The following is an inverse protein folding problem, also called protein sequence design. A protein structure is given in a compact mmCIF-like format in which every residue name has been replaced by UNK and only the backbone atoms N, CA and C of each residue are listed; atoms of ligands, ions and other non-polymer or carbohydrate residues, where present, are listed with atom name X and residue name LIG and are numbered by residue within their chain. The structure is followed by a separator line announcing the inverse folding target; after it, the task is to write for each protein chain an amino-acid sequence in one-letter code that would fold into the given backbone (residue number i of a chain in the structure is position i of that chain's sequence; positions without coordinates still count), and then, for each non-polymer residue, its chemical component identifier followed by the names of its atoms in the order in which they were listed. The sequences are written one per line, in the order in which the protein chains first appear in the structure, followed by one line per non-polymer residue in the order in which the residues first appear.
data_IF_464143298343
#
_entry.id   IF_464143298343
#
_cell.length_a   1.000
_cell.length_b   1.000
_cell.length_c   1.000
_cell.angle_alpha   90.00
_cell.angle_beta   90.00
_cell.angle_gamma   90.00
#
_symmetry.space_group_name_H-M   'P 1'
#
loop_
_entity.id
_entity.type
_entity.pdbx_description
1 polymer ?
#
# COMPACT_ATOMS: atom_id res chain seq x y z
N UNK A 1 -27.77 -7.23 -3.16
CA UNK A 1 -27.34 -7.09 -2.78
C UNK A 1 -25.73 -6.33 -2.48
N UNK A 2 -25.39 -5.12 -2.11
CA UNK A 2 -24.24 -4.49 -2.06
C UNK A 2 -23.29 -5.11 -2.03
N UNK A 3 -22.54 -5.23 -2.93
CA UNK A 3 -20.84 -5.54 -3.09
C UNK A 3 -20.06 -4.82 -2.55
N UNK A 4 -19.69 -5.35 -1.29
CA UNK A 4 -18.49 -4.20 -0.83
C UNK A 4 -17.62 -4.19 -1.33
N UNK A 5 -17.43 -2.92 -1.76
CA UNK A 5 -16.29 -2.69 -2.54
C UNK A 5 -15.01 -2.41 -1.63
N UNK A 6 -14.62 -3.49 -2.42
CA UNK A 6 -13.35 -3.90 -1.50
C UNK A 6 -12.05 -3.21 -2.11
N UNK A 7 -11.40 -2.49 -1.34
CA UNK A 7 -10.98 -1.27 -1.15
C UNK A 7 -9.24 -1.78 -1.44
N UNK A 8 -8.82 -1.01 -2.90
CA UNK A 8 -7.46 -1.96 -3.08
C UNK A 8 -6.13 -0.32 -2.64
N UNK A 9 -5.14 -1.47 -2.07
CA UNK A 9 -4.08 -0.44 -2.19
C UNK A 9 -3.07 -0.85 -2.30
N UNK A 10 -1.97 -0.31 -3.15
CA UNK A 10 -0.79 -0.32 -3.13
C UNK A 10 0.36 0.42 -3.49
N UNK A 11 1.57 0.34 -4.14
CA UNK A 11 2.93 1.61 -3.80
C UNK A 11 4.03 0.25 -4.84
N UNK A 12 4.74 1.77 -4.96
CA UNK A 12 6.35 1.94 -6.08
C UNK A 12 7.46 2.44 -5.04
N UNK A 13 7.70 1.29 -4.11
CA UNK A 13 9.19 1.87 -3.79
C UNK A 13 10.42 2.35 -4.81
N UNK A 14 10.69 3.87 -4.66
CA UNK A 14 11.81 3.80 -6.08
C UNK A 14 13.33 4.67 -5.28
N UNK A 15 14.48 4.19 -5.41
CA UNK A 15 15.48 4.79 -4.80
C UNK A 15 15.85 6.15 -5.40
N UNK A 16 16.97 6.42 -5.06
CA UNK A 16 17.32 8.07 -5.23
C UNK A 16 17.42 8.15 -6.86
N UNK A 17 17.66 7.49 -7.66
CA UNK A 17 18.39 7.15 -8.75
C UNK A 17 16.47 6.60 -9.68
N UNK A 18 15.93 6.38 -8.97
CA UNK A 18 14.38 6.07 -9.69
C UNK A 18 13.85 5.08 -9.98
N UNK A 19 14.94 3.67 -9.48
CA UNK A 19 15.08 2.40 -9.70
C UNK A 19 14.18 2.06 -8.49
N UNK A 20 13.12 0.85 -9.30
CA UNK A 20 12.41 0.70 -8.88
C UNK A 20 13.26 -0.46 -7.17
N UNK A 21 12.95 -0.39 -5.93
CA UNK A 21 13.02 -1.49 -4.98
C UNK A 21 12.29 -2.42 -4.34
N UNK A 22 10.60 -1.51 -4.64
CA UNK A 22 9.74 -2.82 -4.30
C UNK A 22 8.23 -2.38 -4.48
N UNK A 23 7.55 -3.40 -5.04
CA UNK A 23 6.10 -3.04 -5.41
C UNK A 23 5.43 -3.72 -4.21
N UNK A 24 4.17 -3.22 -3.96
CA UNK A 24 3.47 -4.20 -3.42
C UNK A 24 1.64 -3.57 -3.31
N UNK A 25 1.16 -4.40 -3.44
CA UNK A 25 -0.48 -4.40 -3.78
C UNK A 25 -1.47 -5.83 -2.97
N UNK A 26 -2.54 -4.95 -2.48
CA UNK A 26 -3.32 -5.82 -2.01
C UNK A 26 -5.10 -5.20 -2.02
N UNK A 27 -5.80 -6.16 -1.55
CA UNK A 27 -7.15 -5.88 -0.83
C UNK A 27 -6.81 -4.83 0.41
N UNK A 28 -7.45 -4.27 0.89
CA UNK A 28 -7.65 -3.14 2.14
C UNK A 28 -8.80 -3.61 2.60
N UNK A 29 -8.96 -3.86 3.71
CA UNK A 29 -9.99 -4.16 4.79
C UNK A 29 -10.18 -2.52 5.32
N UNK A 30 -10.07 -1.40 5.04
CA UNK A 30 -10.54 -0.40 5.00
C UNK A 30 -12.00 -0.04 4.73
N UNK A 31 -12.49 0.88 6.53
CA UNK A 31 -14.13 1.65 6.18
C UNK A 31 -14.21 2.38 5.51
N UNK A 32 -12.83 3.26 4.83
CA UNK A 32 -13.03 4.21 4.16
C UNK A 32 -11.92 4.26 3.37
N UNK A 33 -11.68 5.73 2.33
CA UNK A 33 -10.27 6.01 1.74
C UNK A 33 -9.37 6.36 2.41
N UNK A 34 -9.67 7.59 3.89
CA UNK A 34 -8.86 7.52 4.53
C UNK A 34 -8.05 6.94 5.43
N UNK A 35 -8.82 5.61 5.79
CA UNK A 35 -8.10 4.81 6.10
C UNK A 35 -7.40 3.45 5.74
N UNK A 36 -8.17 3.26 3.98
CA UNK A 36 -7.13 2.97 3.17
C UNK A 36 -5.42 3.30 2.67
N UNK A 37 -5.57 4.76 2.62
CA UNK A 37 -4.68 5.22 2.50
C UNK A 37 -3.53 5.21 3.93
N UNK A 38 -3.97 4.94 5.12
CA UNK A 38 -3.24 4.71 6.29
C UNK A 38 -2.67 3.83 6.07
N UNK A 39 -3.79 2.45 5.79
CA UNK A 39 -2.72 1.03 5.83
C UNK A 39 -1.77 0.96 4.77
N UNK A 40 -1.97 1.79 3.20
CA UNK A 40 -0.90 1.54 2.62
C UNK A 40 0.44 2.20 2.99
N UNK A 41 0.47 3.29 3.71
CA UNK A 41 1.84 3.82 4.23
C UNK A 41 1.87 2.75 5.26
N UNK A 42 1.16 2.39 5.95
CA UNK A 42 2.09 1.31 7.01
C UNK A 42 2.69 0.37 6.51
N UNK A 43 2.11 -0.45 5.47
CA UNK A 43 2.82 -1.26 4.64
C UNK A 43 3.67 -0.96 3.92
N UNK A 44 4.08 0.30 3.70
CA UNK A 44 5.14 0.83 2.33
C UNK A 44 6.12 1.22 3.39
N UNK A 45 6.10 0.95 5.09
CA UNK A 45 6.83 1.22 5.97
C UNK A 45 7.72 -0.05 6.62
N UNK A 46 6.69 -0.65 6.22
CA UNK A 46 6.63 -2.63 6.74
C UNK A 46 7.72 -2.73 5.68
N UNK A 47 7.02 -2.71 4.29
CA UNK A 47 7.94 -2.85 3.07
C UNK A 47 9.70 -2.18 3.24
N UNK A 48 9.53 -1.10 3.51
CA UNK A 48 11.28 -0.26 3.75
C UNK A 48 12.06 -0.77 4.80
N UNK A 49 11.39 -1.85 5.95
CA UNK A 49 12.29 -2.18 7.31
C UNK A 49 12.56 -3.70 6.80
N UNK A 50 12.07 -3.86 6.12
CA UNK A 50 12.30 -5.44 5.47
C UNK A 50 13.46 -5.34 4.69
N UNK A 51 13.38 -4.31 3.41
CA UNK A 51 14.36 -4.74 2.46
C UNK A 51 15.75 -3.76 3.31
N UNK A 52 15.46 -2.62 3.69
CA UNK A 52 16.65 -2.03 4.08
C UNK A 52 17.22 -0.78 3.25
#
# INVERSE_FOLDING_TARGET
MATEEAMGCGGVLRDEEGNVRALFSGPCDAIDADSAELGAIITALDVIIEIG
#
